data_IF_544935696378
#
_entry.id   IF_544935696378
#
_cell.length_a   1.000
_cell.length_b   1.000
_cell.length_c   1.000
_cell.angle_alpha   90.00
_cell.angle_beta   90.00
_cell.angle_gamma   90.00
#
_symmetry.space_group_name_H-M   'P 1'
#
loop_
_entity.id
_entity.type
_entity.pdbx_description
1 polymer ?
#
# COMPACT_ATOMS: atom_id res chain seq x y z
N UNK A 1 -11.55 6.51 1.39
CA UNK A 1 -10.40 5.16 0.68
C UNK A 1 -10.98 3.87 0.30
N UNK A 2 -11.63 3.48 -0.85
CA UNK A 2 -12.56 2.81 -1.18
C UNK A 2 -11.58 1.16 -1.16
N UNK A 3 -10.87 1.13 -1.22
CA UNK A 3 -9.28 -0.10 -1.50
C UNK A 3 -8.99 -0.86 -0.25
N UNK A 4 -9.21 0.14 1.25
CA UNK A 4 -8.68 -0.50 2.02
C UNK A 4 -10.31 -0.96 3.08
N UNK A 5 -10.41 -2.15 3.19
CA UNK A 5 -11.33 -2.45 4.37
C UNK A 5 -11.18 -1.67 6.00
N UNK A 6 -9.63 -1.98 6.20
CA UNK A 6 -8.96 -2.08 7.92
C UNK A 6 -8.10 -2.41 7.89
N UNK A 7 -7.77 -3.14 8.98
CA UNK A 7 -6.79 -4.32 8.99
C UNK A 7 -7.20 -5.70 9.54
N UNK A 8 -6.45 -6.76 9.46
CA UNK A 8 -6.85 -8.23 10.19
C UNK A 8 -5.56 -8.81 10.75
N UNK A 9 -5.99 -9.57 11.60
CA UNK A 9 -4.90 -10.11 12.24
C UNK A 9 -4.60 -11.05 11.41
N UNK A 10 -2.88 -11.38 10.81
CA UNK A 10 -2.63 -12.69 9.98
C UNK A 10 -3.30 -13.93 10.69
N UNK A 11 -2.82 -13.63 12.18
CA UNK A 11 -2.83 -15.69 12.79
C UNK A 11 -4.56 -15.89 12.65
N UNK A 12 -5.38 -14.61 13.62
CA UNK A 12 -6.54 -15.24 14.02
C UNK A 12 -8.03 -14.80 13.26
N UNK A 13 -7.17 -13.95 12.37
CA UNK A 13 -8.31 -13.29 11.21
C UNK A 13 -8.85 -12.28 12.02
N UNK A 14 -9.51 -11.90 12.97
CA UNK A 14 -10.05 -10.52 13.65
C UNK A 14 -9.34 -9.19 12.86
N UNK A 15 -10.76 -8.62 12.72
CA UNK A 15 -10.92 -7.41 12.05
C UNK A 15 -10.41 -6.21 12.69
N UNK A 16 -10.03 -5.02 12.08
CA UNK A 16 -10.18 -3.99 13.24
C UNK A 16 -10.11 -2.58 12.15
N UNK A 17 -10.88 -1.63 12.70
CA UNK A 17 -10.50 -0.39 11.81
C UNK A 17 -8.75 0.32 11.87
N UNK A 18 -9.32 0.62 10.34
CA UNK A 18 -7.78 1.61 10.04
C UNK A 18 -7.49 2.44 11.11
N UNK A 19 -6.12 2.06 11.92
CA UNK A 19 -5.98 3.24 13.20
C UNK A 19 -4.31 2.65 13.45
N UNK A 20 -4.09 3.38 14.20
CA UNK A 20 -2.82 3.36 14.02
C UNK A 20 -1.97 1.97 15.23
N UNK A 21 -2.23 1.08 14.83
CA UNK A 21 -2.07 0.02 15.73
C UNK A 21 -2.02 -0.81 14.79
N UNK A 22 -0.80 -1.88 15.67
CA UNK A 22 0.35 -3.43 14.76
C UNK A 22 0.03 -4.15 15.25
N UNK A 23 -0.59 -4.63 16.24
CA UNK A 23 -0.64 -6.10 16.89
C UNK A 23 -2.39 -6.37 17.14
N UNK A 24 -2.38 -7.72 17.14
CA UNK A 24 -3.94 -7.92 17.40
C UNK A 24 -4.42 -7.92 19.05
N UNK A 25 -4.73 -7.04 19.38
CA UNK A 25 -5.11 -7.22 20.92
C UNK A 25 -5.77 -8.53 21.76
N UNK A 26 -5.94 -9.59 20.59
CA UNK A 26 -6.20 -10.64 21.19
C UNK A 26 -5.40 -11.88 21.17
N UNK A 27 -4.65 -11.94 20.45
CA UNK A 27 -3.72 -12.87 19.98
C UNK A 27 -2.40 -12.64 20.03
N UNK A 28 -2.20 -10.85 19.75
CA UNK A 28 -0.70 -10.31 19.62
C UNK A 28 0.25 -10.87 18.81
N UNK A 29 -0.83 -11.34 17.47
CA UNK A 29 -0.54 -11.50 15.86
C UNK A 29 0.02 -10.14 15.58
N UNK A 30 0.93 -10.10 14.22
CA UNK A 30 0.79 -8.97 13.22
C UNK A 30 -0.17 -8.96 12.36
N UNK A 31 -0.45 -7.52 12.61
CA UNK A 31 -2.04 -6.63 11.70
C UNK A 31 -1.33 -6.59 10.39
N UNK A 32 -2.31 -7.05 9.22
CA UNK A 32 -1.98 -6.45 8.17
C UNK A 32 -3.17 -5.73 7.15
N UNK A 33 -3.26 -4.77 6.28
CA UNK A 33 -4.16 -4.06 5.54
C UNK A 33 -5.13 -5.02 5.15
N UNK A 34 -6.32 -5.11 5.14
CA UNK A 34 -7.26 -5.64 4.73
C UNK A 34 -8.14 -4.90 3.31
N UNK A 35 -7.76 -5.33 2.61
CA UNK A 35 -7.70 -4.62 1.39
C UNK A 35 -8.96 -5.12 0.58
N UNK A 36 -9.86 -4.25 -0.28
CA UNK A 36 -11.13 -4.37 -1.02
C UNK A 36 -10.17 -5.05 -2.36
N UNK A 37 -10.62 -6.27 -2.13
CA UNK A 37 -9.91 -6.77 -3.99
C UNK A 37 -10.54 -6.75 -5.26
N UNK A 38 -11.74 -6.51 -5.17
CA UNK A 38 -12.56 -6.38 -5.85
C UNK A 38 -12.29 -4.84 -6.68
N UNK A 39 -12.37 -3.99 -5.09
CA UNK A 39 -12.04 -2.43 -5.90
C UNK A 39 -10.90 -2.46 -6.41
N UNK A 40 -9.84 -3.34 -6.01
CA UNK A 40 -8.47 -2.87 -6.81
C UNK A 40 -8.51 -3.55 -8.56
N UNK A 41 -9.35 -5.22 -8.19
CA UNK A 41 -9.27 -5.32 -9.72
C UNK A 41 -9.77 -4.42 -10.36
N UNK A 42 -10.80 -3.41 -10.11
CA UNK A 42 -11.70 -2.72 -11.04
C UNK A 42 -10.48 -1.60 -11.56
N UNK A 43 -9.87 -1.19 -11.23
CA UNK A 43 -9.13 -0.40 -11.18
C UNK A 43 -7.98 -0.08 -11.96
N UNK A 44 -6.58 -1.04 -11.09
CA UNK A 44 -5.68 -1.69 -11.65
C UNK A 44 -5.57 -2.48 -12.74
N UNK A 45 -4.43 -1.62 -13.70
CA UNK A 45 -4.04 -2.90 -15.00
C UNK A 45 -2.72 -2.46 -14.71
N UNK A 46 -2.02 -3.51 -15.98
CA UNK A 46 -0.67 -3.38 -16.41
C UNK A 46 -0.35 -2.07 -17.00
N UNK A 47 -1.24 -1.79 -17.74
CA UNK A 47 -0.72 -0.42 -18.84
C UNK A 47 -1.01 0.96 -17.96
N UNK A 48 -1.67 1.04 -16.53
CA UNK A 48 -2.22 2.10 -15.70
C UNK A 48 -1.00 2.29 -14.84
N UNK A 49 -0.23 0.96 -14.54
CA UNK A 49 0.82 1.12 -13.72
C UNK A 49 2.07 1.13 -14.42
N UNK A 50 2.56 1.50 -15.80
CA UNK A 50 3.19 1.74 -16.81
C UNK A 50 3.13 3.22 -17.14
N UNK A 51 2.37 3.55 -16.63
CA UNK A 51 1.89 5.09 -17.13
C UNK A 51 2.12 5.92 -16.04
N UNK A 52 2.56 5.12 -14.76
CA UNK A 52 2.49 5.65 -13.34
C UNK A 52 3.89 6.58 -13.48
N UNK A 53 4.33 7.35 -12.31
CA UNK A 53 5.72 7.66 -12.13
C UNK A 53 6.68 6.83 -11.95
N UNK A 54 7.70 7.54 -12.10
CA UNK A 54 8.98 6.49 -11.71
C UNK A 54 9.63 6.32 -10.25
N UNK A 55 8.44 6.08 -9.35
CA UNK A 55 8.37 6.05 -7.77
C UNK A 55 7.39 4.82 -7.50
N UNK A 56 7.35 5.05 -6.04
CA UNK A 56 6.85 3.58 -5.44
C UNK A 56 5.13 4.44 -5.92
N UNK A 57 4.85 5.81 -6.12
CA UNK A 57 3.51 6.22 -6.69
C UNK A 57 3.15 5.91 -7.76
N UNK A 58 3.78 5.22 -8.52
CA UNK A 58 3.22 4.02 -9.75
C UNK A 58 2.68 3.15 -9.20
N UNK A 59 2.32 2.60 -8.22
CA UNK A 59 1.08 1.69 -7.17
C UNK A 59 0.51 2.09 -6.64
N UNK A 60 0.69 3.58 -6.82
CA UNK A 60 -0.60 4.41 -6.03
C UNK A 60 -2.05 3.17 -5.56
N UNK A 61 -2.17 2.79 -6.64
CA UNK A 61 -3.57 1.98 -7.16
C UNK A 61 -3.66 0.48 -5.84
N UNK A 62 -2.71 0.71 -5.52
CA UNK A 62 -2.05 -0.78 -4.41
C UNK A 62 -1.59 -0.44 -3.22
N UNK A 63 -1.42 0.99 -2.73
CA UNK A 63 -0.94 1.51 -1.51
C UNK A 63 -2.52 1.80 -0.73
N UNK A 64 -2.31 1.44 0.59
CA UNK A 64 -2.92 1.50 1.74
C UNK A 64 -2.95 3.64 2.14
N UNK A 65 -3.22 4.32 1.14
CA UNK A 65 -2.99 5.29 0.89
C UNK A 65 -4.09 6.32 0.50
N UNK A 66 -4.42 7.39 0.46
CA UNK A 66 -5.00 8.24 -0.17
C UNK A 66 -3.94 8.99 -0.98
N UNK A 67 -3.80 9.69 -2.39
CA UNK A 67 -2.75 10.22 -2.80
C UNK A 67 -3.25 11.70 -3.15
N UNK A 68 -3.25 12.88 -2.69
CA UNK A 68 -3.78 14.32 -3.32
C UNK A 68 -3.13 14.23 -4.66
N UNK A 69 -4.44 15.02 -5.24
CA UNK A 69 -4.32 15.61 -6.54
C UNK A 69 -2.72 16.26 -6.70
N UNK A 70 -2.09 15.92 -7.83
CA UNK A 70 -1.05 17.06 -7.72
C UNK A 70 0.62 16.75 -7.34
N UNK A 71 0.14 15.71 -5.80
CA UNK A 71 1.60 15.82 -5.61
C UNK A 71 1.36 14.75 -4.42
N UNK A 72 2.45 14.08 -4.02
CA UNK A 72 2.28 12.27 -3.00
C UNK A 72 2.50 13.55 -1.74
N UNK A 73 1.96 12.54 -1.00
CA UNK A 73 2.13 13.21 0.68
C UNK A 73 3.71 12.91 1.35
N UNK A 74 4.51 12.27 0.58
CA UNK A 74 5.90 11.98 1.12
C UNK A 74 6.40 11.74 -0.22
N UNK A 75 8.07 12.25 -0.23
CA UNK A 75 9.02 11.63 -1.34
C UNK A 75 8.30 11.30 -2.77
N UNK A 76 8.70 12.03 -3.46
CA UNK A 76 8.24 11.80 -4.76
C UNK A 76 9.26 11.14 -5.58
N UNK A 77 10.52 10.97 -4.72
CA UNK A 77 11.80 9.97 -5.29
C UNK A 77 11.28 8.92 -4.25
N UNK A 78 10.53 8.16 -3.87
CA UNK A 78 10.90 6.70 -2.61
C UNK A 78 10.17 5.90 -3.45
N UNK A 79 11.02 5.35 -3.87
CA UNK A 79 11.20 3.90 -4.53
C UNK A 79 12.32 3.71 -5.74
N UNK A 80 12.13 2.94 -7.00
CA UNK A 80 12.77 3.01 -7.90
C UNK A 80 14.23 3.05 -7.71
N UNK A 81 14.72 2.17 -6.69
CA UNK A 81 16.26 2.29 -6.13
C UNK A 81 16.50 1.90 -7.34
N UNK A 82 18.33 2.54 -7.28
CA UNK A 82 18.64 2.21 -8.72
C UNK A 82 20.20 1.26 -8.59
N UNK A 83 20.14 0.84 -9.27
CA UNK A 83 20.92 -0.26 -9.45
C UNK A 83 22.44 0.17 -9.75
N UNK A 84 23.26 0.20 -8.31
CA UNK A 84 24.80 1.02 -8.97
C UNK A 84 25.83 -0.42 -8.87
N UNK A 85 26.62 0.08 -9.93
CA UNK A 85 27.70 -0.85 -9.51
C UNK A 85 29.23 -0.70 -8.70
N UNK A 86 28.65 -1.57 -7.92
CA UNK A 86 29.96 -0.97 -6.74
C UNK A 86 31.49 -1.38 -7.45
N UNK A 87 32.54 0.04 -7.14
CA UNK A 87 33.62 -0.36 -7.34
C UNK A 87 34.61 -0.25 -6.43
N UNK A 88 35.47 -0.98 -6.02
CA UNK A 88 36.49 -0.81 -5.06
C UNK A 88 37.25 0.80 -4.78
#
# INVERSE_FOLDING_TARGET
MNRVKGLKCRECGRGYPSSPIHVCEFCFGPLEVDYDEAAIRARVSRARIEAGPPSIWRYADLLPLEVPDGAPPIGPHVGFTPLVRARN
#
